data_IF_872522449057
#
_entry.id   IF_872522449057
#
_cell.length_a   1.000
_cell.length_b   1.000
_cell.length_c   1.000
_cell.angle_alpha   90.00
_cell.angle_beta   90.00
_cell.angle_gamma   90.00
#
_symmetry.space_group_name_H-M   'P 1'
#
loop_
_entity.id
_entity.type
_entity.pdbx_description
1 polymer ?
#
# COMPACT_ATOMS: atom_id res chain seq x y z
N UNK A 1 -31.55 6.49 -2.97
CA UNK A 1 -30.88 7.37 -2.11
C UNK A 1 -29.24 6.76 -2.18
N UNK A 2 -28.99 8.19 -2.01
CA UNK A 2 -27.38 8.45 -2.04
C UNK A 2 -26.93 8.16 -0.87
N UNK A 3 -25.68 7.28 -1.06
CA UNK A 3 -24.93 7.20 0.39
C UNK A 3 -23.60 8.32 -0.17
N UNK A 4 -23.47 8.95 0.66
CA UNK A 4 -22.11 9.88 1.02
C UNK A 4 -21.60 9.17 1.57
N UNK A 5 -20.54 9.14 0.42
CA UNK A 5 -19.26 8.15 1.64
C UNK A 5 -18.13 9.72 1.57
N UNK A 6 -18.04 10.02 3.27
CA UNK A 6 -17.57 11.00 3.63
C UNK A 6 -16.15 10.67 3.61
N UNK A 7 -15.04 11.29 2.63
CA UNK A 7 -13.50 11.14 2.62
C UNK A 7 -13.34 11.84 3.90
N UNK A 8 -12.97 11.45 4.76
CA UNK A 8 -12.25 12.35 6.12
C UNK A 8 -11.39 12.64 5.83
N UNK A 9 -10.34 13.99 5.27
CA UNK A 9 -9.39 14.14 5.26
C UNK A 9 -9.14 15.17 6.37
N UNK A 10 -8.59 14.53 7.67
CA UNK A 10 -8.20 15.08 8.41
C UNK A 10 -6.72 15.68 8.45
N UNK A 11 -6.87 17.10 7.96
CA UNK A 11 -5.68 17.97 8.34
C UNK A 11 -5.08 18.07 9.40
N UNK A 12 -4.18 17.27 9.93
CA UNK A 12 -3.45 17.73 11.17
C UNK A 12 -2.57 18.09 11.22
N UNK A 13 -2.46 19.73 11.35
CA UNK A 13 -1.31 20.59 11.48
C UNK A 13 -1.02 20.26 12.94
N UNK A 14 0.19 19.19 13.33
CA UNK A 14 0.42 18.81 14.29
C UNK A 14 1.91 19.50 14.56
N UNK A 15 1.72 19.92 15.51
CA UNK A 15 2.86 20.98 16.48
C UNK A 15 2.90 19.50 17.36
N UNK A 16 3.38 18.54 17.03
CA UNK A 16 3.71 17.34 18.31
C UNK A 16 4.98 17.83 18.24
N UNK A 17 5.63 18.19 19.88
CA UNK A 17 6.67 18.12 20.31
C UNK A 17 6.92 16.51 20.99
N UNK A 18 6.81 15.72 20.16
CA UNK A 18 6.71 14.26 20.98
C UNK A 18 7.95 14.23 22.11
N UNK A 19 7.79 13.96 23.14
CA UNK A 19 8.17 13.62 24.38
C UNK A 19 8.81 12.48 23.67
N UNK A 20 10.10 11.84 23.98
CA UNK A 20 10.70 10.63 23.44
C UNK A 20 12.08 10.13 24.93
N UNK A 21 11.25 9.08 25.48
CA UNK A 21 11.73 8.36 26.41
C UNK A 21 12.78 7.01 26.41
N UNK A 22 12.74 6.54 24.61
CA UNK A 22 13.03 5.38 24.36
C UNK A 22 14.59 6.44 24.07
N UNK A 23 15.67 6.08 24.57
CA UNK A 23 16.60 7.51 24.04
C UNK A 23 17.50 6.30 22.80
N UNK A 24 17.23 5.04 22.63
CA UNK A 24 18.03 4.71 21.13
C UNK A 24 16.89 4.08 20.61
N UNK A 25 16.96 4.04 19.08
CA UNK A 25 16.44 3.57 18.17
C UNK A 25 16.67 2.15 18.06
N UNK A 26 15.40 1.04 17.82
CA UNK A 26 15.05 0.04 18.26
C UNK A 26 15.56 -0.57 16.65
N UNK A 27 15.51 0.01 15.60
CA UNK A 27 16.18 -0.34 14.42
C UNK A 27 16.51 1.47 13.58
N UNK A 28 17.55 1.55 13.12
CA UNK A 28 18.43 2.44 11.90
C UNK A 28 19.06 1.91 10.73
N UNK A 29 18.78 2.77 9.25
CA UNK A 29 19.31 2.56 8.50
C UNK A 29 20.17 4.06 7.70
N UNK A 30 21.12 4.19 7.32
CA UNK A 30 22.23 5.00 6.46
C UNK A 30 21.93 4.66 4.91
N UNK A 31 21.73 5.82 4.10
CA UNK A 31 22.17 6.23 2.97
C UNK A 31 23.05 6.65 2.52
N UNK A 32 23.37 6.45 0.67
CA UNK A 32 25.04 7.03 0.16
C UNK A 32 25.43 7.92 0.80
N UNK A 33 24.60 9.12 0.90
CA UNK A 33 24.73 10.41 1.21
C UNK A 33 24.92 10.18 2.79
N UNK A 34 24.57 9.57 3.86
CA UNK A 34 24.96 9.80 4.80
C UNK A 34 23.79 10.46 6.01
N UNK A 35 22.61 10.13 5.26
CA UNK A 35 21.34 10.88 6.03
C UNK A 35 21.08 9.17 6.70
N UNK A 36 20.66 9.66 8.46
CA UNK A 36 20.39 8.24 9.21
C UNK A 36 19.05 8.33 9.21
N UNK A 37 18.61 7.62 9.22
CA UNK A 37 16.77 6.84 9.25
C UNK A 37 17.00 6.24 10.56
N UNK A 38 16.23 6.61 11.72
CA UNK A 38 16.03 6.18 13.35
C UNK A 38 14.59 6.38 13.37
N UNK A 39 14.10 4.79 13.92
CA UNK A 39 13.29 4.24 14.10
C UNK A 39 13.01 4.38 15.89
N UNK A 40 11.85 4.57 16.26
CA UNK A 40 11.69 4.90 17.64
C UNK A 40 10.07 4.52 18.15
N UNK A 41 10.36 3.14 19.21
CA UNK A 41 8.82 2.83 19.62
C UNK A 41 8.39 3.93 20.70
N UNK A 42 6.87 4.26 20.49
CA UNK A 42 6.27 5.30 21.38
C UNK A 42 6.48 5.10 22.74
N UNK A 43 6.30 6.30 23.25
CA UNK A 43 6.29 6.04 25.15
C UNK A 43 5.62 5.32 25.33
N UNK A 44 5.95 4.28 26.51
CA UNK A 44 4.96 3.71 26.97
C UNK A 44 3.49 3.62 27.64
N UNK A 45 3.05 5.14 27.47
CA UNK A 45 1.88 6.04 27.67
C UNK A 45 1.32 6.37 26.94
N UNK A 46 1.60 6.30 25.81
CA UNK A 46 1.14 6.72 24.34
C UNK A 46 0.19 5.77 24.03
N UNK A 47 -0.68 5.00 24.10
CA UNK A 47 -1.35 4.41 23.57
C UNK A 47 -2.04 4.11 22.14
N UNK A 48 -1.60 5.77 21.58
CA UNK A 48 -2.44 5.52 20.50
C UNK A 48 -1.67 6.14 19.16
N UNK A 49 -0.18 5.93 19.13
CA UNK A 49 1.00 6.61 18.33
C UNK A 49 1.66 4.92 18.51
N UNK A 50 1.34 4.70 16.74
CA UNK A 50 2.48 4.12 15.99
C UNK A 50 4.12 4.65 16.14
N UNK A 51 5.28 3.97 15.86
CA UNK A 51 6.67 3.62 16.03
C UNK A 51 6.67 5.28 15.47
N UNK A 52 7.37 5.92 15.94
CA UNK A 52 7.88 7.11 14.93
C UNK A 52 9.24 7.14 14.16
N UNK A 53 10.05 7.39 13.00
CA UNK A 53 10.91 7.51 11.72
C UNK A 53 11.55 8.87 11.66
N UNK A 54 12.76 9.21 12.54
CA UNK A 54 13.51 10.50 12.27
C UNK A 54 14.58 10.29 11.74
N UNK A 55 14.41 11.53 10.75
CA UNK A 55 15.67 12.11 9.82
C UNK A 55 16.50 12.19 11.02
N UNK A 56 17.88 11.85 11.03
CA UNK A 56 19.14 12.68 11.99
C UNK A 56 20.23 12.50 11.59
N UNK A 57 20.39 13.84 10.68
CA UNK A 57 21.34 14.21 10.24
C UNK A 57 22.51 15.24 11.51
N UNK A 58 23.83 15.10 11.07
CA UNK A 58 24.87 15.91 12.13
C UNK A 58 24.43 17.26 13.03
N UNK A 59 23.27 17.32 12.19
CA UNK A 59 22.90 18.99 12.68
C UNK A 59 21.57 19.01 12.90
N UNK A 60 20.87 18.24 12.54
CA UNK A 60 19.32 18.25 12.67
C UNK A 60 18.58 16.71 12.60
N UNK A 61 17.35 16.76 14.03
CA UNK A 61 16.72 15.90 13.95
C UNK A 61 15.52 16.17 13.61
N UNK A 62 15.07 15.57 12.65
CA UNK A 62 13.44 15.70 11.72
C UNK A 62 12.81 14.45 12.11
N UNK A 63 11.64 14.57 12.55
CA UNK A 63 10.28 13.70 12.49
C UNK A 63 10.05 14.12 11.02
N UNK A 64 10.15 12.71 10.49
CA UNK A 64 9.45 12.61 8.67
C UNK A 64 8.49 11.65 8.84
N UNK A 65 7.60 10.84 9.96
CA UNK A 65 6.91 10.11 9.82
C UNK A 65 6.65 9.17 11.26
N UNK A 66 5.45 9.10 11.34
CA UNK A 66 4.48 8.42 12.60
C UNK A 66 3.88 7.73 11.85
N UNK A 67 3.99 5.94 12.28
CA UNK A 67 3.62 4.85 12.00
C UNK A 67 2.16 5.16 12.31
N UNK A 68 0.38 4.53 11.42
CA UNK A 68 -1.02 5.03 11.99
C UNK A 68 -1.13 4.01 12.75
N UNK A 69 -1.37 4.06 14.38
CA UNK A 69 -1.87 3.13 14.97
C UNK A 69 -3.28 2.36 14.27
N UNK A 70 -3.10 1.07 14.19
CA UNK A 70 -4.51 0.35 13.48
C UNK A 70 -5.22 -0.62 14.20
N UNK A 71 -5.34 -0.15 15.73
CA UNK A 71 -6.17 -1.34 16.69
C UNK A 71 -4.80 -2.32 17.32
N UNK A 72 -3.91 -2.23 16.68
CA UNK A 72 -2.44 -2.95 17.24
C UNK A 72 -1.74 -1.72 16.93
N UNK A 73 -0.14 -2.25 17.57
CA UNK A 73 1.14 -1.46 17.28
C UNK A 73 1.68 -2.15 15.77
N UNK A 74 2.37 -1.36 15.09
CA UNK A 74 2.35 -1.66 14.16
C UNK A 74 3.53 -2.13 13.82
N UNK A 75 4.37 -3.45 13.30
CA UNK A 75 5.81 -3.61 12.93
C UNK A 75 6.25 -3.36 12.14
N UNK A 76 7.56 -2.76 12.14
CA UNK A 76 8.26 -2.56 11.01
C UNK A 76 8.99 -3.48 10.51
N UNK A 77 7.98 -4.09 9.19
CA UNK A 77 8.53 -5.36 8.10
C UNK A 77 9.79 -5.01 7.46
N UNK A 78 10.13 -3.99 6.94
CA UNK A 78 11.14 -3.68 6.65
C UNK A 78 11.05 -1.98 6.01
N UNK A 79 13.01 -1.59 6.05
CA UNK A 79 13.00 -0.28 5.14
C UNK A 79 13.92 -0.16 4.62
N UNK A 80 13.92 0.30 3.29
CA UNK A 80 15.54 0.45 2.62
C UNK A 80 15.23 1.54 1.36
N UNK A 81 16.88 2.08 1.23
CA UNK A 81 17.09 2.96 -0.09
C UNK A 81 16.89 2.21 -0.99
N UNK A 82 16.48 2.98 -2.19
CA UNK A 82 15.87 2.45 -3.30
C UNK A 82 16.05 3.82 -4.71
N UNK A 83 17.00 4.20 -5.42
CA UNK A 83 17.13 4.79 -6.49
C UNK A 83 16.36 4.78 -7.55
N UNK A 84 15.40 6.03 -8.01
CA UNK A 84 14.35 5.29 -8.75
C UNK A 84 15.12 6.30 -10.47
N UNK A 85 15.27 5.32 -11.26
CA UNK A 85 15.72 6.44 -12.32
C UNK A 85 14.69 7.29 -13.10
N UNK A 86 15.39 8.95 -13.42
CA UNK A 86 14.29 9.54 -13.46
C UNK A 86 13.28 10.49 -12.34
N UNK A 87 13.50 9.97 -11.28
CA UNK A 87 12.53 10.43 -10.10
C UNK A 87 13.36 10.89 -8.85
N UNK A 88 14.76 10.02 -8.30
CA UNK A 88 15.53 10.28 -7.34
C UNK A 88 15.90 9.31 -6.97
N UNK A 89 16.63 9.40 -5.57
CA UNK A 89 16.29 8.48 -3.97
C UNK A 89 15.70 8.50 -3.23
N UNK A 90 14.93 7.33 -2.77
CA UNK A 90 14.12 7.11 -1.72
C UNK A 90 14.21 6.42 -0.46
N UNK A 91 13.27 6.69 0.37
CA UNK A 91 13.21 5.66 1.47
C UNK A 91 11.94 4.70 1.16
N UNK A 92 11.35 3.60 1.00
CA UNK A 92 10.84 2.73 1.18
C UNK A 92 10.89 2.39 2.72
N UNK A 93 9.35 2.70 2.64
CA UNK A 93 9.52 1.61 4.25
C UNK A 93 7.73 0.92 4.29
N UNK A 94 7.37 -0.56 4.58
CA UNK A 94 6.98 -1.03 5.31
C UNK A 94 6.51 -1.61 6.81
N UNK A 95 5.22 -1.34 6.95
CA UNK A 95 4.76 -1.95 7.91
C UNK A 95 3.67 -2.59 7.95
N UNK A 96 3.98 -3.74 9.05
CA UNK A 96 2.49 -4.63 9.31
C UNK A 96 2.00 -4.50 10.41
N UNK A 97 0.70 -5.19 9.83
CA UNK A 97 -0.11 -5.53 11.01
C UNK A 97 -1.19 -6.82 11.15
N UNK A 98 -1.71 -7.38 12.26
CA UNK A 98 -2.42 -8.74 12.07
C UNK A 98 -4.04 -8.29 12.11
N UNK A 99 -4.63 -8.22 11.49
CA UNK A 99 -6.17 -7.25 11.48
C UNK A 99 -6.75 -8.62 11.39
N UNK A 100 -7.46 -8.61 12.88
CA UNK A 100 -8.60 -9.81 12.69
C UNK A 100 -9.86 -9.37 11.86
N UNK A 101 -10.19 -10.72 11.84
CA UNK A 101 -11.83 -10.89 11.05
C UNK A 101 -12.59 -9.93 11.20
N UNK A 102 -13.07 -9.47 12.84
CA UNK A 102 -14.08 -8.80 13.18
C UNK A 102 -13.77 -7.21 13.26
N UNK A 103 -12.53 -6.84 12.73
CA UNK A 103 -12.16 -5.73 12.55
C UNK A 103 -12.16 -5.22 11.03
N UNK A 104 -12.17 -5.95 9.80
CA UNK A 104 -12.20 -5.86 8.50
C UNK A 104 -13.42 -6.57 7.81
N UNK A 105 -13.66 -7.33 8.31
CA UNK A 105 -14.75 -8.12 7.35
C UNK A 105 -14.10 -9.22 6.39
N UNK A 106 -12.70 -9.38 6.43
CA UNK A 106 -12.01 -9.95 5.36
C UNK A 106 -10.73 -10.75 6.22
N UNK A 107 -10.67 -11.79 5.98
CA UNK A 107 -10.17 -12.91 6.33
C UNK A 107 -8.88 -13.47 6.00
N UNK A 108 -8.21 -12.51 6.54
CA UNK A 108 -6.39 -12.36 6.13
C UNK A 108 -5.79 -13.53 6.77
N UNK A 109 -4.93 -13.34 5.94
CA UNK A 109 -4.03 -15.22 6.00
C UNK A 109 -3.44 -14.59 7.74
N UNK A 110 -2.59 -13.73 7.40
CA UNK A 110 -1.07 -13.34 8.41
C UNK A 110 -1.59 -11.83 8.47
N UNK A 111 -0.05 -11.38 7.97
CA UNK A 111 0.03 -10.01 7.90
C UNK A 111 -0.52 -8.66 6.62
N UNK A 112 -1.01 -8.21 7.39
CA UNK A 112 -1.08 -6.95 6.29
C UNK A 112 -0.05 -6.06 6.28
N UNK A 113 0.23 -5.69 5.19
CA UNK A 113 1.41 -5.24 4.55
C UNK A 113 0.74 -3.70 4.15
N UNK A 114 1.62 -2.75 5.03
CA UNK A 114 1.08 -0.62 4.03
C UNK A 114 2.67 -0.22 3.90
N UNK A 115 2.33 0.32 3.42
CA UNK A 115 3.44 1.07 2.54
C UNK A 115 3.75 2.16 2.30
N UNK A 116 4.71 3.38 2.35
CA UNK A 116 5.00 4.72 2.50
C UNK A 116 6.62 4.52 1.95
N UNK A 117 6.35 5.64 1.11
CA UNK A 117 7.46 5.75 0.38
C UNK A 117 8.04 7.31 0.66
N UNK A 118 9.17 7.37 0.77
CA UNK A 118 9.84 9.11 0.40
C UNK A 118 10.26 9.33 0.17
N UNK A 119 10.56 10.35 -0.87
CA UNK A 119 11.26 11.30 -1.90
C UNK A 119 12.50 11.93 -0.84
N UNK A 120 13.73 11.47 -1.21
CA UNK A 120 15.01 12.78 -0.82
C UNK A 120 14.92 14.17 -1.84
N UNK A 121 14.62 15.22 -0.88
CA UNK A 121 14.36 16.08 -1.57
C UNK A 121 15.49 17.75 -0.68
N UNK A 122 16.11 18.40 -1.36
CA UNK A 122 16.98 19.29 -0.25
C UNK A 122 17.22 18.39 0.75
N UNK A 123 17.78 17.73 0.85
CA UNK A 123 18.81 16.30 1.91
C UNK A 123 17.77 16.21 2.82
N UNK A 124 15.90 16.09 2.68
CA UNK A 124 15.04 15.85 3.75
C UNK A 124 14.20 14.64 2.66
N UNK A 125 14.02 13.18 3.22
CA UNK A 125 12.67 12.39 3.02
C UNK A 125 11.54 13.11 3.24
N UNK A 126 10.46 13.58 2.26
CA UNK A 126 9.20 13.85 2.26
C UNK A 126 8.32 12.97 1.33
N UNK A 127 7.15 12.81 2.42
CA UNK A 127 6.44 11.63 1.75
C UNK A 127 6.05 11.79 0.47
N UNK A 128 5.80 10.62 -0.42
CA UNK A 128 5.86 10.07 -1.82
C UNK A 128 4.63 9.71 -1.88
N UNK A 129 3.23 9.89 -1.66
CA UNK A 129 1.73 9.80 -1.76
C UNK A 129 1.59 8.65 -3.21
N UNK A 130 2.05 9.35 -3.95
CA UNK A 130 1.62 8.84 -5.48
C UNK A 130 2.47 7.21 -5.62
N UNK A 131 3.41 7.00 -5.26
CA UNK A 131 4.24 5.64 -4.73
C UNK A 131 3.80 4.82 -3.82
N UNK A 132 3.48 5.39 -3.05
CA UNK A 132 3.48 4.89 -1.57
C UNK A 132 1.83 4.06 -2.18
N UNK A 133 0.84 5.21 -2.58
CA UNK A 133 -0.24 4.25 -3.25
C UNK A 133 -0.36 2.97 -4.13
N UNK A 134 0.89 3.07 -5.34
CA UNK A 134 1.31 2.38 -6.19
C UNK A 134 1.61 1.32 -5.84
N UNK A 135 2.50 1.11 -4.33
CA UNK A 135 2.61 -0.08 -3.83
C UNK A 135 1.17 -0.38 -2.95
N UNK A 136 0.54 0.50 -2.36
CA UNK A 136 -0.76 0.23 -2.06
C UNK A 136 -0.26 -0.45 -0.45
N UNK A 137 -1.52 -0.92 -0.44
CA UNK A 137 -1.80 -2.02 0.81
C UNK A 137 -2.51 -3.12 0.85
N UNK A 138 -2.41 -4.28 1.65
CA UNK A 138 -2.82 -5.47 1.81
C UNK A 138 -2.41 -6.58 2.57
N UNK A 139 -3.04 -8.19 2.26
CA UNK A 139 -2.45 -8.79 3.18
C UNK A 139 -3.25 -10.36 2.08
N UNK A 140 -2.11 -11.63 2.09
CA UNK A 140 -2.81 -12.47 1.49
C UNK A 140 -4.39 -13.18 2.26
N UNK A 141 -5.12 -13.33 1.26
CA UNK A 141 -6.68 -13.71 2.09
C UNK A 141 -7.44 -15.28 1.89
N UNK A 142 -7.75 -15.77 3.10
CA UNK A 142 -8.27 -17.23 2.81
C UNK A 142 -9.69 -17.30 2.35
N UNK A 143 -10.12 -18.47 1.40
CA UNK A 143 -11.41 -18.59 1.18
C UNK A 143 -12.65 -18.37 2.61
N UNK A 144 -13.59 -17.46 2.66
CA UNK A 144 -14.65 -17.73 3.68
C UNK A 144 -15.26 -18.46 3.57
N UNK A 145 -15.15 -19.40 2.90
CA UNK A 145 -16.22 -20.70 3.26
C UNK A 145 -15.63 -21.68 3.62
N UNK A 146 -14.36 -21.96 3.25
CA UNK A 146 -13.21 -22.22 4.01
C UNK A 146 -13.12 -22.33 5.44
N UNK A 147 -13.07 -21.25 5.81
CA UNK A 147 -12.90 -20.99 7.35
C UNK A 147 -14.41 -21.14 7.74
N UNK A 148 -15.25 -21.43 7.51
CA UNK A 148 -16.86 -21.26 8.17
C UNK A 148 -16.99 -22.76 8.28
N UNK A 149 -15.81 -23.55 7.91
CA UNK A 149 -16.04 -25.16 7.72
C UNK A 149 -15.29 -25.86 8.86
N UNK A 150 -15.71 -26.45 9.49
CA UNK A 150 -14.71 -26.84 10.64
C UNK A 150 -14.18 -27.64 10.44
N UNK A 151 -14.77 -29.10 9.04
CA UNK A 151 -13.99 -30.12 8.79
C UNK A 151 -12.80 -29.38 7.64
N UNK A 152 -12.33 -28.26 7.40
CA UNK A 152 -11.33 -27.91 6.99
C UNK A 152 -10.20 -27.40 7.54
N UNK A 153 -9.19 -27.80 7.71
CA UNK A 153 -7.98 -27.64 8.68
C UNK A 153 -7.04 -26.33 7.76
N UNK A 154 -7.06 -26.26 6.79
CA UNK A 154 -5.93 -25.56 6.50
C UNK A 154 -6.98 -24.96 5.08
N UNK A 155 -7.64 -23.49 5.18
CA UNK A 155 -8.37 -22.79 4.66
C UNK A 155 -7.28 -22.55 2.86
N UNK A 156 -8.21 -22.80 1.91
CA UNK A 156 -7.17 -22.44 0.57
C UNK A 156 -7.30 -20.75 0.68
N UNK A 157 -5.85 -20.35 0.34
CA UNK A 157 -5.63 -18.89 -0.44
C UNK A 157 -6.24 -18.40 -1.71
N UNK A 158 -7.64 -17.61 -1.32
CA UNK A 158 -8.13 -16.95 -2.46
C UNK A 158 -7.63 -15.80 -3.20
N UNK A 159 -6.47 -14.99 -2.83
CA UNK A 159 -5.59 -13.91 -3.04
C UNK A 159 -4.40 -14.01 -2.30
N UNK A 160 -3.49 -13.53 -3.13
CA UNK A 160 -2.01 -13.30 -2.72
C UNK A 160 -1.60 -11.90 -3.00
N UNK A 161 -1.11 -11.32 -1.84
CA UNK A 161 -0.90 -10.14 -2.07
C UNK A 161 0.88 -9.86 -2.69
N UNK A 162 0.78 -9.23 -3.57
CA UNK A 162 1.86 -9.30 -4.16
C UNK A 162 3.40 -8.88 -3.97
N UNK A 163 3.44 -7.97 -2.34
CA UNK A 163 4.52 -7.23 -2.07
C UNK A 163 4.84 -7.74 -0.34
N UNK A 164 5.21 -8.81 -0.11
CA UNK A 164 5.57 -9.01 1.43
C UNK A 164 6.79 -9.00 1.75
N UNK A 165 8.01 -9.05 0.52
CA UNK A 165 8.80 -8.64 1.12
C UNK A 165 9.51 -7.60 0.32
N UNK A 166 10.85 -7.23 0.82
CA UNK A 166 11.67 -6.11 0.33
C UNK A 166 12.63 -6.57 -0.92
N UNK A 167 12.34 -7.79 -1.58
CA UNK A 167 12.98 -8.35 -3.12
C UNK A 167 11.82 -7.83 -3.93
N UNK A 168 10.22 -8.63 -3.62
CA UNK A 168 9.19 -8.19 -4.62
C UNK A 168 9.21 -6.85 -4.47
N UNK A 169 9.38 -5.60 -3.70
CA UNK A 169 8.97 -4.37 -3.86
C UNK A 169 9.70 -3.88 -4.73
N UNK A 170 11.47 -4.36 -4.51
CA UNK A 170 12.28 -3.88 -5.41
C UNK A 170 12.27 -4.62 -6.92
N UNK A 171 11.69 -5.56 -6.88
CA UNK A 171 11.09 -6.35 -8.39
C UNK A 171 10.06 -5.50 -8.83
N UNK A 172 9.15 -4.90 -7.86
CA UNK A 172 7.77 -3.87 -8.50
C UNK A 172 8.36 -2.88 -8.95
N UNK A 173 9.10 -1.98 -8.41
CA UNK A 173 9.91 -0.70 -9.02
C UNK A 173 10.52 -0.91 -10.17
N UNK A 174 10.94 -2.58 -10.69
CA UNK A 174 11.64 -2.57 -11.63
C UNK A 174 11.15 -3.03 -12.87
N UNK A 175 9.54 -3.44 -12.22
CA UNK A 175 8.75 -4.12 -13.43
C UNK A 175 8.21 -3.40 -14.33
N UNK A 176 7.52 -4.05 -15.68
CA UNK A 176 6.80 -3.39 -16.57
C UNK A 176 5.62 -2.24 -16.49
N UNK A 177 4.75 -2.86 -14.98
CA UNK A 177 4.10 -1.94 -14.89
C UNK A 177 4.42 -1.27 -14.25
N UNK A 178 5.22 -0.91 -13.27
CA UNK A 178 5.81 0.20 -13.16
C UNK A 178 6.52 1.67 -13.68
N UNK A 179 7.33 0.83 -14.89
CA UNK A 179 7.90 1.86 -16.11
C UNK A 179 5.96 2.21 -16.55
N UNK A 180 5.39 1.41 -16.98
CA UNK A 180 4.32 2.32 -17.59
C UNK A 180 3.66 3.12 -16.72
N UNK A 181 3.45 2.52 -15.35
CA UNK A 181 2.95 3.65 -14.26
C UNK A 181 3.64 5.00 -13.96
N UNK A 182 5.12 4.69 -13.92
CA UNK A 182 5.68 5.86 -13.67
C UNK A 182 5.85 6.89 -15.27
N UNK A 183 6.03 6.52 -16.57
CA UNK A 183 6.14 7.27 -17.42
C UNK A 183 4.92 7.90 -18.33
N UNK A 184 3.76 7.27 -17.53
CA UNK A 184 2.86 7.88 -17.83
C UNK A 184 1.69 8.58 -17.33
N UNK A 185 1.85 9.24 -15.96
CA UNK A 185 1.68 9.79 -15.34
C UNK A 185 0.20 10.83 -15.73
N UNK A 186 0.67 11.15 -16.86
CA UNK A 186 -0.35 12.83 -17.64
C UNK A 186 -0.72 11.48 -18.63
N UNK A 187 -0.70 10.58 -19.03
CA UNK A 187 -1.47 10.03 -20.24
C UNK A 187 -2.63 8.93 -20.11
N UNK A 188 -4.08 9.00 -20.96
CA UNK A 188 -4.73 7.69 -21.02
C UNK A 188 -3.85 6.52 -21.59
N UNK A 189 -3.78 5.57 -20.36
CA UNK A 189 -4.09 4.73 -21.00
C UNK A 189 -4.74 3.28 -21.16
N UNK A 190 -4.79 2.39 -21.78
CA UNK A 190 -5.85 2.06 -22.61
C UNK A 190 -5.48 0.29 -22.01
N UNK A 191 -6.67 0.00 -21.79
CA UNK A 191 -6.27 -1.28 -21.70
C UNK A 191 -7.78 -2.73 -21.89
N UNK A 192 -7.47 -4.20 -22.13
CA UNK A 192 -8.42 -4.92 -22.27
C UNK A 192 -8.76 -6.25 -21.12
N UNK A 193 -9.66 -6.78 -20.92
CA UNK A 193 -9.96 -7.46 -19.84
C UNK A 193 -9.66 -8.59 -20.66
N UNK A 194 -8.81 -9.74 -20.00
CA UNK A 194 -8.68 -11.16 -20.68
C UNK A 194 -8.89 -12.24 -20.63
N UNK A 195 -9.10 -12.13 -18.98
CA UNK A 195 -9.98 -13.24 -18.70
C UNK A 195 -10.92 -12.37 -17.88
N UNK A 196 -12.45 -13.42 -17.44
CA UNK A 196 -13.30 -12.95 -16.09
C UNK A 196 -13.03 -12.38 -14.91
N UNK A 197 -12.90 -10.89 -14.17
CA UNK A 197 -12.53 -10.63 -13.45
C UNK A 197 -13.64 -9.72 -12.64
N UNK A 198 -13.47 -10.05 -11.32
CA UNK A 198 -14.18 -9.31 -10.11
C UNK A 198 -13.86 -7.77 -9.94
N UNK A 199 -15.36 -6.79 -10.21
CA UNK A 199 -15.11 -5.51 -10.71
C UNK A 199 -15.19 -4.96 -9.18
N UNK A 200 -14.46 -4.99 -8.53
CA UNK A 200 -14.38 -4.42 -6.78
C UNK A 200 -14.34 -2.70 -6.73
N UNK A 201 -15.36 -2.58 -5.93
CA UNK A 201 -14.93 -0.79 -4.88
C UNK A 201 -13.87 -0.91 -4.48
N UNK A 202 -13.08 -1.81 -4.09
CA UNK A 202 -11.82 -0.92 -3.65
C UNK A 202 -10.51 -2.24 -3.79
N UNK A 203 -9.28 -1.69 -3.87
CA UNK A 203 -8.29 -2.08 -4.49
C UNK A 203 -7.57 -3.27 -3.66
N UNK A 204 -8.78 -4.77 -3.68
CA UNK A 204 -8.63 -5.56 -2.61
C UNK A 204 -10.01 -6.62 -2.84
N UNK A 205 -9.06 -7.79 -2.77
CA UNK A 205 -10.50 -9.15 -2.92
C UNK A 205 -11.25 -9.32 -2.06
N UNK A 206 -12.63 -8.83 -2.44
CA UNK A 206 -14.11 -8.76 -1.70
C UNK A 206 -14.83 -9.83 -2.55
N UNK A 207 -15.11 -11.48 -1.49
CA UNK A 207 -15.50 -12.75 -1.80
C UNK A 207 -16.58 -12.65 -2.14
N UNK A 208 -17.79 -11.36 -1.77
CA UNK A 208 -19.24 -11.17 -1.66
C UNK A 208 -19.24 -10.37 -3.42
N UNK A 209 -18.39 -9.73 -3.57
CA UNK A 209 -18.24 -8.88 -5.00
C UNK A 209 -19.09 -9.79 -6.03
N UNK A 210 -20.13 -9.18 -6.65
CA UNK A 210 -20.84 -10.28 -7.56
C UNK A 210 -20.83 -9.16 -9.11
N UNK A 211 -20.33 -8.07 -9.21
CA UNK A 211 -20.29 -7.34 -10.53
C UNK A 211 -18.35 -7.99 -10.92
N UNK A 212 -18.79 -8.01 -12.11
CA UNK A 212 -17.50 -8.62 -12.84
C UNK A 212 -17.49 -8.34 -14.38
N UNK A 213 -16.33 -8.10 -14.73
CA UNK A 213 -16.16 -8.06 -16.35
C UNK A 213 -15.65 -9.08 -16.96
N UNK A 214 -15.64 -9.17 -18.00
CA UNK A 214 -15.40 -10.57 -19.66
C UNK A 214 -14.26 -9.93 -20.09
N UNK A 215 -13.75 -11.21 -21.01
CA UNK A 215 -12.87 -11.44 -22.01
C UNK A 215 -13.81 -10.30 -22.93
N UNK A 216 -12.79 -8.99 -23.20
CA UNK A 216 -13.05 -7.83 -24.58
C UNK A 216 -13.43 -6.79 -24.03
N UNK A 217 -13.59 -6.98 -22.62
CA UNK A 217 -14.26 -5.39 -22.15
C UNK A 217 -13.37 -4.44 -22.43
N UNK A 218 -12.71 -3.41 -22.54
CA UNK A 218 -11.80 -2.01 -22.46
C UNK A 218 -12.17 -1.03 -21.61
N UNK A 219 -11.29 -0.54 -21.15
CA UNK A 219 -11.06 0.05 -20.20
C UNK A 219 -9.94 1.47 -20.05
N UNK A 220 -10.31 2.20 -19.48
CA UNK A 220 -8.88 3.36 -18.75
C UNK A 220 -8.56 2.89 -17.67
N UNK A 221 -7.06 2.89 -17.58
CA UNK A 221 -6.29 3.00 -16.37
C UNK A 221 -6.58 4.27 -15.82
N UNK A 222 -7.41 4.49 -14.36
CA UNK A 222 -7.28 5.73 -13.73
C UNK A 222 -6.13 5.51 -12.47
N UNK A 223 -5.98 4.39 -11.97
CA UNK A 223 -4.84 4.40 -10.97
C UNK A 223 -4.56 2.91 -11.07
N UNK A 224 -3.06 2.63 -9.93
CA UNK A 224 -2.52 1.59 -9.99
C UNK A 224 -2.10 1.28 -8.56
N UNK A 225 -2.66 -0.13 -7.82
CA UNK A 225 -2.15 -0.39 -6.04
C UNK A 225 -2.08 -1.87 -6.28
N UNK A 226 -0.96 -1.80 -5.21
CA UNK A 226 -1.11 -3.32 -5.08
C UNK A 226 -1.30 -4.30 -6.21
N UNK A 227 -0.54 -4.01 -7.50
CA UNK A 227 -0.95 -4.77 -8.97
C UNK A 227 -2.57 -4.88 -9.10
N UNK A 228 -3.35 -4.25 -8.72
CA UNK A 228 -4.89 -3.56 -9.13
C UNK A 228 -4.69 -3.04 -9.85
N UNK A 229 -5.73 -2.18 -10.69
CA UNK A 229 -5.92 -1.14 -11.63
C UNK A 229 -7.63 -0.98 -11.44
N UNK A 230 -7.27 0.46 -11.06
CA UNK A 230 -8.67 1.74 -10.67
C UNK A 230 -9.06 1.74 -12.59
N UNK A 231 -9.75 1.42 -12.73
CA UNK A 231 -10.35 1.67 -14.32
C UNK A 231 -11.59 2.45 -14.36
N UNK A 232 -11.33 2.99 -15.70
CA UNK A 232 -13.26 3.39 -16.27
C UNK A 232 -13.40 2.63 -16.98
N UNK A 233 -14.71 2.54 -16.90
CA UNK A 233 -15.42 1.21 -18.16
C UNK A 233 -16.64 2.42 -18.47
N UNK A 234 -16.76 1.77 -19.69
CA UNK A 234 -18.23 2.61 -20.17
C UNK A 234 -19.42 1.30 -20.50
N UNK A 235 -20.10 1.20 -19.62
CA UNK A 235 -21.53 0.58 -19.86
C UNK A 235 -21.94 1.08 -20.88
N UNK A 236 -22.61 1.25 -21.84
CA UNK A 236 -23.61 1.74 -22.67
C UNK A 236 -23.56 3.39 -22.89
N UNK A 237 -24.53 4.14 -21.97
CA UNK A 237 -23.99 5.25 -21.73
C UNK A 237 -23.74 5.80 -20.52
N UNK A 238 -23.65 4.21 -19.50
CA UNK A 238 -22.70 4.83 -18.04
C UNK A 238 -21.35 4.69 -17.98
N UNK A 239 -20.27 5.48 -17.28
CA UNK A 239 -18.93 5.66 -16.95
C UNK A 239 -19.10 5.16 -15.28
N UNK A 240 -18.29 4.06 -15.44
CA UNK A 240 -18.47 2.86 -13.82
C UNK A 240 -17.09 3.15 -13.44
N UNK A 241 -16.43 3.23 -12.54
CA UNK A 241 -14.78 3.23 -11.58
C UNK A 241 -14.86 2.11 -10.73
N UNK A 242 -14.04 1.32 -10.77
CA UNK A 242 -14.41 0.77 -9.56
C UNK A 242 -12.53 -0.73 -10.13
N UNK A 243 -12.12 -1.30 -9.14
CA UNK A 243 -10.95 -2.15 -9.42
C UNK A 243 -10.90 -3.67 -10.04
N UNK A 244 -10.09 -3.86 -10.97
CA UNK A 244 -10.02 -5.10 -11.29
C UNK A 244 -8.25 -5.96 -11.35
N UNK A 245 -8.24 -6.93 -10.58
CA UNK A 245 -6.60 -7.33 -10.78
C UNK A 245 -6.21 -7.51 -12.24
N UNK A 246 -4.56 -6.91 -12.32
CA UNK A 246 -4.20 -6.31 -13.16
C UNK A 246 -4.11 -7.71 -14.51
N UNK A 247 -3.82 -8.96 -13.41
CA UNK A 247 -2.86 -10.33 -13.63
C UNK A 247 -4.59 -10.71 -14.96
N UNK A 248 -5.93 -10.28 -14.73
CA UNK A 248 -6.97 -10.29 -15.70
C UNK A 248 -7.03 -9.52 -16.57
N UNK A 249 -5.90 -8.50 -16.99
CA UNK A 249 -6.14 -7.90 -18.50
C UNK A 249 -4.64 -7.92 -18.82
N UNK A 250 -4.62 -7.19 -20.70
CA UNK A 250 -3.92 -7.44 -21.05
C UNK A 250 -2.07 -5.95 -20.94
N UNK A 251 -2.80 -5.45 -19.28
CA UNK A 251 -1.78 -4.44 -18.79
C UNK A 251 -0.56 -5.02 -18.11
N UNK A 252 -0.83 -6.45 -17.29
CA UNK A 252 0.52 -6.86 -16.13
C UNK A 252 1.03 -7.97 -17.39
N UNK A 253 0.83 -8.74 -18.13
CA UNK A 253 0.92 -9.68 -19.40
C UNK A 253 2.13 -9.21 -19.76
N UNK A 254 3.27 -9.46 -19.45
CA UNK A 254 4.23 -9.43 -19.75
C UNK A 254 5.31 -9.95 -18.88
#
# INVERSE_FOLDING_TARGET
>A
MKKLVIFILFLFSLNLSASMTNNSPFFHITDKFGHKIEFYMPEASSDLEGFTAIQNDKNSKKIIWIAPFLAQQPDLAFAFFNEIKDRGNYLILSIKIQPSYNQTGIPYVDDYFIYTAFKLDNGIYKLDEELSNFLGAGGDIYDIQDINNADIIEPRITYIYPYKTEQEVRNALNSNLFKLWNSNRNKIIRGEIRRKTLFQDVSNYIQTEKKYLIKGDKFIIKNISSKWLEIEYKKRDEIIIGWVQCIDTNICLN
#
